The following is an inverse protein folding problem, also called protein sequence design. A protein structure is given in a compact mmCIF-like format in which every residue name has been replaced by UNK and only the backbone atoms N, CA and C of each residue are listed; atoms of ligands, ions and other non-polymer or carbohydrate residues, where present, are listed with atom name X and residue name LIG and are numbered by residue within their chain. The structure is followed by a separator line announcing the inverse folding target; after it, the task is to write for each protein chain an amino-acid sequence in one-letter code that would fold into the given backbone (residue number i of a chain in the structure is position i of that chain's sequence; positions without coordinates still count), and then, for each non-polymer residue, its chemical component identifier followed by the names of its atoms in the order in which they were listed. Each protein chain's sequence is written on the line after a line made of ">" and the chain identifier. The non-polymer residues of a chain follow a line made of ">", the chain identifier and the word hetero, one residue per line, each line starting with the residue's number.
data_IF_579767121928
#
_entry.id   IF_579767121928
#
_cell.length_a   1.000
_cell.length_b   1.000
_cell.length_c   1.000
_cell.angle_alpha   90.00
_cell.angle_beta   90.00
_cell.angle_gamma   90.00
#
_symmetry.space_group_name_H-M   'P 1'
#
loop_
_entity.id
_entity.type
_entity.pdbx_description
1 polymer ?
#
# COMPACT_ATOMS: atom_id res chain seq x y z
N UNK A 1 2.43 16.56 -7.34
CA UNK A 1 1.28 15.28 -6.48
C UNK A 1 0.11 15.85 -6.51
N UNK A 2 -0.69 15.06 -6.96
CA UNK A 2 -2.05 16.06 -7.02
C UNK A 2 -2.67 14.88 -5.92
N UNK A 3 -2.19 13.78 -5.73
CA UNK A 3 -3.18 12.80 -4.16
C UNK A 3 -1.10 12.06 -3.81
N UNK A 4 -1.85 11.46 -2.70
CA UNK A 4 -0.98 11.15 -2.11
C UNK A 4 -1.35 10.15 -0.78
N UNK A 5 -1.13 8.62 -0.70
CA UNK A 5 -1.53 8.01 0.09
C UNK A 5 -0.65 7.80 1.25
N UNK A 6 -0.98 7.24 2.19
CA UNK A 6 -0.36 6.73 3.15
C UNK A 6 -1.00 5.41 3.63
N UNK A 7 0.37 4.10 3.52
CA UNK A 7 -0.02 3.05 3.74
C UNK A 7 1.03 2.23 4.72
N UNK A 8 1.23 2.77 5.69
CA UNK A 8 2.00 1.78 6.98
C UNK A 8 1.29 0.20 7.05
N UNK A 9 2.73 -0.07 7.64
CA UNK A 9 2.72 -1.88 7.20
C UNK A 9 1.15 -1.62 8.70
N UNK A 10 0.33 -2.60 8.07
CA UNK A 10 -0.28 -3.57 9.62
C UNK A 10 -1.70 -2.52 10.46
N UNK A 11 -1.20 -1.30 9.99
CA UNK A 11 -1.77 0.29 10.50
C UNK A 11 -2.36 1.06 9.57
N UNK A 12 -3.02 1.78 9.89
CA UNK A 12 -3.88 2.99 9.83
C UNK A 12 -3.75 4.02 10.81
N UNK A 13 -3.09 3.62 11.68
CA UNK A 13 -3.28 4.99 13.07
C UNK A 13 -3.03 6.28 13.02
N UNK A 14 -1.81 6.92 11.95
CA UNK A 14 -1.45 8.05 11.48
C UNK A 14 -2.26 8.28 10.44
N UNK A 15 -3.79 7.88 10.09
CA UNK A 15 -4.47 8.85 8.59
C UNK A 15 -4.85 9.88 9.17
N UNK A 16 -5.44 10.10 10.66
CA UNK A 16 -5.74 11.42 11.08
C UNK A 16 -4.89 12.54 11.51
N UNK A 17 -3.79 12.27 11.54
CA UNK A 17 -2.53 13.09 11.31
C UNK A 17 -2.14 13.88 9.85
N UNK A 18 -2.20 12.97 9.27
CA UNK A 18 -1.88 12.41 7.69
C UNK A 18 -2.76 12.88 6.69
N UNK A 19 -4.46 13.41 7.60
CA UNK A 19 -5.28 14.16 6.71
C UNK A 19 -5.32 15.21 6.81
N UNK A 20 -5.02 15.85 8.18
CA UNK A 20 -4.79 17.21 8.65
C UNK A 20 -3.46 17.77 7.53
N UNK A 21 -2.22 16.98 7.47
CA UNK A 21 -1.38 17.46 6.78
C UNK A 21 -1.92 17.93 5.13
N UNK A 22 -2.00 16.63 4.48
CA UNK A 22 -2.52 16.87 3.34
C UNK A 22 -3.60 18.09 3.15
N UNK A 23 -4.31 18.23 3.84
CA UNK A 23 -5.37 19.73 3.91
C UNK A 23 -4.68 21.03 4.24
N UNK A 24 -3.47 20.82 4.87
CA UNK A 24 -2.60 22.03 4.66
C UNK A 24 -1.71 22.61 3.61
N UNK A 25 -1.17 21.00 2.91
CA UNK A 25 -0.83 21.49 1.66
C UNK A 25 -1.50 21.32 0.88
N UNK A 26 -2.67 21.32 0.33
CA UNK A 26 -3.86 21.37 -0.51
C UNK A 26 -3.24 19.77 -1.62
N UNK A 27 -3.24 18.83 -0.86
CA UNK A 27 -2.86 17.33 -1.51
C UNK A 27 -4.39 16.83 -1.21
N UNK A 28 -5.20 15.41 -2.04
CA UNK A 28 -5.70 14.93 -1.72
C UNK A 28 -5.30 13.75 -1.21
N UNK A 29 -5.45 13.59 0.03
CA UNK A 29 -5.02 11.89 0.79
C UNK A 29 -5.97 10.59 0.11
N UNK A 30 -5.41 10.01 0.35
CA UNK A 30 -5.65 8.23 0.19
C UNK A 30 -4.89 7.78 1.83
N UNK A 31 -6.26 7.44 1.91
CA UNK A 31 -5.86 6.56 3.77
C UNK A 31 -5.73 4.86 3.28
N UNK A 32 -4.91 4.45 3.88
CA UNK A 32 -4.54 2.89 4.15
C UNK A 32 -3.79 2.34 4.80
N UNK A 33 -3.28 0.84 4.34
CA UNK A 33 -2.38 -0.01 4.88
C UNK A 33 -1.74 -0.95 4.21
N UNK A 34 -0.24 -0.98 4.09
CA UNK A 34 0.00 -2.15 3.55
C UNK A 34 0.21 -3.23 4.57
N UNK A 35 -0.59 -4.31 4.31
CA UNK A 35 -1.08 -5.52 4.75
C UNK A 35 -0.08 -6.89 4.59
N UNK A 36 -0.11 -7.59 6.01
CA UNK A 36 1.04 -8.52 5.53
C UNK A 36 -0.30 -9.91 5.32
N UNK A 37 -0.26 -10.84 4.45
CA UNK A 37 -0.94 -11.53 4.29
C UNK A 37 -0.64 -12.71 4.94
N UNK A 38 -1.09 -13.86 5.76
CA UNK A 38 -0.81 -15.13 5.98
C UNK A 38 0.20 -15.61 5.58
N UNK A 39 0.08 -15.73 3.34
CA UNK A 39 1.09 -16.03 2.96
C UNK A 39 2.52 -15.11 2.76
N UNK A 40 2.50 -14.15 3.47
CA UNK A 40 3.64 -13.06 3.69
C UNK A 40 3.74 -12.73 2.35
N UNK A 41 2.78 -12.46 1.54
CA UNK A 41 2.36 -11.30 0.52
C UNK A 41 1.79 -10.25 1.21
N UNK A 42 2.57 -9.13 0.29
CA UNK A 42 1.86 -7.17 0.74
C UNK A 42 0.93 -7.13 -0.34
N UNK A 43 -0.27 -6.09 0.22
CA UNK A 43 -1.46 -5.89 -0.29
C UNK A 43 -1.80 -4.74 -0.10
N UNK A 44 -1.61 -3.65 -0.74
CA UNK A 44 -2.61 -2.28 -0.25
C UNK A 44 -4.21 -2.35 -0.18
N UNK A 45 -4.66 -1.90 0.90
CA UNK A 45 -5.96 -1.68 1.21
C UNK A 45 -5.87 -0.02 0.97
N UNK A 46 -6.48 0.49 0.14
CA UNK A 46 -6.74 2.27 -0.17
C UNK A 46 -8.25 2.16 -0.32
N UNK A 47 -8.21 3.57 0.91
CA UNK A 47 -9.48 3.99 1.12
C UNK A 47 -9.61 5.77 1.08
N UNK A 48 -10.85 6.07 0.42
CA UNK A 48 -10.60 7.53 0.13
C UNK A 48 -11.31 8.51 1.71
N UNK A 49 -11.73 7.69 2.50
CA UNK A 49 -11.57 8.50 3.80
C UNK A 49 -10.97 7.60 5.57
N UNK A 50 -10.71 8.25 6.21
CA UNK A 50 -9.76 7.48 7.03
C UNK A 50 -10.36 6.44 7.66
N UNK A 51 -12.25 6.47 8.35
CA UNK A 51 -12.70 5.89 9.14
C UNK A 51 -12.73 3.95 8.57
N UNK A 52 -12.79 4.45 7.13
CA UNK A 52 -13.02 2.59 6.85
C UNK A 52 -10.75 2.15 6.84
N UNK A 53 -10.24 3.04 6.89
CA UNK A 53 -9.05 2.98 6.82
C UNK A 53 -8.54 2.40 8.10
N UNK A 54 -8.86 3.45 9.02
CA UNK A 54 -8.50 2.90 10.70
C UNK A 54 -9.52 1.76 10.88
N UNK A 55 -10.47 1.52 10.96
CA UNK A 55 -11.49 -0.14 11.06
C UNK A 55 -10.25 -0.83 10.32
N UNK A 56 -9.77 -0.85 9.11
CA UNK A 56 -8.98 -2.21 8.67
C UNK A 56 -7.54 -2.11 8.97
N UNK A 57 -6.88 -1.16 9.35
CA UNK A 57 -5.64 -1.01 10.18
C UNK A 57 -5.94 -1.66 11.63
N UNK A 58 -7.33 -1.16 12.21
CA UNK A 58 -7.14 -1.35 13.75
C UNK A 58 -7.87 -3.42 13.43
N UNK A 59 -8.50 -4.21 12.32
CA UNK A 59 -8.25 -5.38 12.60
C UNK A 59 -7.17 -6.05 12.04
N UNK A 60 -6.42 -5.48 11.13
CA UNK A 60 -5.17 -6.30 10.60
C UNK A 60 -4.05 -6.12 11.87
N UNK A 61 -4.31 -4.69 12.97
CA UNK A 61 -3.08 -5.30 14.10
C UNK A 61 -3.76 -6.14 15.39
N UNK A 62 -5.04 -6.39 15.40
CA UNK A 62 -5.47 -6.83 16.41
C UNK A 62 -5.37 -8.43 16.02
N UNK A 63 -5.17 -8.84 14.66
CA UNK A 63 -4.87 -10.32 14.17
C UNK A 63 -3.54 -10.40 14.01
N UNK A 64 -2.51 -9.55 13.83
CA UNK A 64 -1.01 -9.57 14.45
C UNK A 64 -0.75 -10.47 15.71
N UNK A 65 0.11 -11.37 15.70
CA UNK A 65 1.02 -12.47 17.00
C UNK A 65 1.32 -11.32 18.16
N UNK A 66 0.63 -11.45 19.23
CA UNK A 66 1.51 -10.52 20.56
C UNK A 66 2.64 -11.17 20.72
N UNK A 67 3.94 -11.27 19.62
CA UNK A 67 5.04 -10.87 19.75
C UNK A 67 5.63 -10.12 20.76
N UNK A 68 6.65 -10.01 21.79
CA UNK A 68 7.34 -9.12 21.95
C UNK A 68 7.87 -8.36 21.06
N UNK A 69 7.67 -7.15 20.61
CA UNK A 69 8.42 -5.90 19.54
C UNK A 69 9.47 -5.40 20.29
N UNK A 70 10.67 -5.86 19.81
CA UNK A 70 12.34 -4.60 19.88
C UNK A 70 12.36 -3.61 19.47
N UNK A 71 12.57 -2.37 20.31
CA UNK A 71 12.37 -1.29 19.38
C UNK A 71 13.94 -0.91 19.05
N UNK A 72 14.96 -1.52 20.04
CA UNK A 72 16.16 -2.02 20.17
C UNK A 72 16.28 -1.79 18.76
N UNK A 73 15.91 -3.14 18.07
CA UNK A 73 16.44 -3.58 16.66
C UNK A 73 15.62 -3.30 15.55
N UNK A 74 14.51 -3.02 15.87
CA UNK A 74 13.36 -2.58 14.80
C UNK A 74 12.86 -0.66 14.51
N UNK A 75 13.62 -0.47 15.41
CA UNK A 75 13.11 1.28 15.86
C UNK A 75 11.61 1.61 16.62
N UNK A 76 11.17 2.38 16.36
CA UNK A 76 10.01 2.57 17.08
C UNK A 76 9.09 2.42 16.44
N UNK A 77 7.85 2.22 16.94
CA UNK A 77 6.42 2.15 16.10
C UNK A 77 5.22 3.29 16.55
N UNK A 78 5.60 4.37 16.07
CA UNK A 78 4.58 5.48 16.58
C UNK A 78 3.42 5.70 16.08
N UNK A 79 2.75 6.18 16.92
CA UNK A 79 1.54 6.84 16.36
C UNK A 79 1.68 8.40 16.58
N UNK A 80 1.30 9.41 15.66
CA UNK A 80 2.10 10.77 15.66
C UNK A 80 0.32 11.55 15.40
N UNK A 81 0.56 13.07 16.19
CA UNK A 81 -0.27 13.72 15.84
C UNK A 81 -0.01 15.05 14.83
N UNK A 82 -0.86 15.80 14.09
CA UNK A 82 -0.68 17.18 13.45
C UNK A 82 0.55 17.38 13.68
N UNK A 83 1.24 17.55 14.57
CA UNK A 83 2.50 18.39 14.59
C UNK A 83 3.17 17.22 15.28
N UNK A 84 3.30 16.48 14.65
CA UNK A 84 4.62 15.10 14.40
C UNK A 84 4.84 15.00 16.25
N UNK A 85 4.22 15.11 17.31
CA UNK A 85 4.06 14.69 18.30
C UNK A 85 3.58 13.34 18.50
N UNK A 86 4.54 12.13 19.44
CA UNK A 86 4.28 11.01 20.05
C UNK A 86 3.12 10.55 20.85
N UNK A 87 1.95 10.20 20.21
CA UNK A 87 0.47 10.20 21.11
C UNK A 87 0.24 8.56 21.24
N UNK A 88 1.01 7.69 21.25
CA UNK A 88 1.08 6.33 20.69
C UNK A 88 2.37 5.56 20.31
N UNK A 89 2.99 4.70 21.11
CA UNK A 89 3.48 3.62 20.95
C UNK A 89 3.22 2.14 20.56
N UNK A 90 3.45 1.62 19.02
CA UNK A 90 2.27 0.32 19.39
C UNK A 90 3.65 -0.84 19.60
N UNK A 91 2.92 -1.59 19.97
CA UNK A 91 3.73 -2.90 21.04
C UNK A 91 3.79 -4.33 19.66
N UNK A 92 2.57 -4.72 18.78
CA UNK A 92 2.56 -5.53 18.68
C UNK A 92 4.05 -5.38 17.12
N UNK A 93 4.60 -6.22 16.09
CA UNK A 93 5.02 -5.79 15.31
C UNK A 93 4.69 -5.89 14.24
N UNK A 94 4.81 -4.68 13.61
CA UNK A 94 4.13 -4.20 12.67
C UNK A 94 4.17 -4.84 10.68
N UNK A 95 5.59 -5.16 10.83
CA UNK A 95 5.85 -6.20 9.53
C UNK A 95 5.72 -7.47 10.07
N UNK A 96 4.99 -7.83 10.74
CA UNK A 96 4.51 -9.14 10.92
C UNK A 96 3.61 -10.00 9.94
N UNK A 97 3.71 -11.03 9.56
CA UNK A 97 2.05 -11.57 8.74
C UNK A 97 1.00 -11.60 9.91
N UNK A 98 -0.46 -10.42 9.05
CA UNK A 98 -1.22 -10.73 9.82
C UNK A 98 -1.86 -12.31 9.74
N UNK A 99 -3.19 -12.72 10.76
CA UNK A 99 -3.81 -14.15 10.26
C UNK A 99 -4.95 -14.02 9.08
N UNK A 100 -4.97 -13.26 8.65
CA UNK A 100 -5.81 -13.10 7.43
C UNK A 100 -5.29 -13.65 5.76
N UNK A 101 -5.38 -14.51 5.03
CA UNK A 101 -5.12 -14.92 3.75
C UNK A 101 -5.66 -13.83 2.37
N UNK A 102 -4.36 -13.88 1.46
CA UNK A 102 -4.91 -13.21 0.64
C UNK A 102 -6.24 -12.55 -0.49
N UNK A 103 -6.63 -13.63 0.02
CA UNK A 103 -8.39 -13.63 -0.41
C UNK A 103 -8.96 -12.91 0.68
N UNK A 104 -8.82 -13.18 2.47
CA UNK A 104 -9.62 -12.24 3.27
C UNK A 104 -9.58 -10.94 3.40
N UNK A 105 -8.43 -10.84 3.01
CA UNK A 105 -7.97 -9.34 3.20
C UNK A 105 -8.39 -8.99 1.72
N UNK A 106 -8.38 -9.52 0.89
CA UNK A 106 -9.49 -8.67 -0.45
C UNK A 106 -11.00 -8.36 -0.05
N UNK A 107 -11.69 -9.59 0.52
CA UNK A 107 -12.94 -9.52 0.98
C UNK A 107 -13.30 -7.96 1.66
N UNK A 108 -12.41 -8.14 2.96
CA UNK A 108 -12.45 -7.28 4.24
C UNK A 108 -12.21 -5.93 3.43
N UNK A 109 -11.20 -5.17 2.65
CA UNK A 109 -11.39 -4.37 1.98
C UNK A 109 -12.12 -3.74 1.01
N UNK A 110 -12.64 -4.63 0.92
CA UNK A 110 -14.35 -4.38 -0.09
C UNK A 110 -15.44 -4.40 0.51
N UNK A 111 -15.45 -4.73 1.35
CA UNK A 111 -16.76 -4.88 3.04
C UNK A 111 -16.36 -3.28 3.47
N UNK A 112 -15.22 -2.84 3.60
CA UNK A 112 -14.88 -1.66 3.73
C UNK A 112 -15.04 -0.63 2.72
N UNK A 113 -15.09 -0.94 1.30
CA UNK A 113 -15.09 0.24 0.01
C UNK A 113 -14.06 0.82 -0.26
N UNK A 114 -13.24 -0.06 0.33
CA UNK A 114 -11.71 0.40 -0.81
C UNK A 114 -11.31 -0.69 -2.13
N UNK A 115 -10.42 0.07 -2.33
CA UNK A 115 -9.22 -0.55 -3.28
C UNK A 115 -8.64 -1.82 -3.03
N UNK A 116 -8.47 -3.07 -3.06
CA UNK A 116 -7.77 -4.11 -3.11
C UNK A 116 -6.81 -4.01 -4.35
N UNK A 117 -5.03 -4.02 -3.77
CA UNK A 117 -4.10 -4.10 -4.80
C UNK A 117 -3.26 -4.72 -4.37
N UNK A 118 -2.45 -6.17 -4.81
CA UNK A 118 -1.42 -6.74 -5.10
C UNK A 118 -0.38 -5.74 -4.96
N UNK A 119 0.36 -5.66 -3.64
CA UNK A 119 2.07 -4.57 -4.07
C UNK A 119 2.65 -5.57 -4.41
N UNK A 120 3.67 -4.43 -4.96
CA UNK A 120 5.15 -4.66 -5.81
C UNK A 120 4.88 -6.16 -6.33
N UNK A 121 4.05 -6.87 -7.13
CA UNK A 121 4.13 -8.26 -7.49
C UNK A 121 5.00 -8.57 -8.11
N UNK A 122 6.19 -8.16 -8.75
CA UNK A 122 7.34 -8.52 -9.37
C UNK A 122 8.43 -8.55 -8.54
N UNK A 123 8.27 -8.39 -7.07
CA UNK A 123 9.76 -8.19 -6.16
C UNK A 123 9.58 -9.70 -5.41
N UNK A 124 10.99 -9.96 -5.71
CA UNK A 124 11.82 -11.31 -4.78
C UNK A 124 11.21 -11.62 -3.65
N UNK A 125 10.63 -10.80 -2.95
CA UNK A 125 10.03 -11.33 -1.22
C UNK A 125 8.92 -9.65 -0.98
N UNK A 126 8.04 -10.61 -0.40
CA UNK A 126 6.72 -10.02 0.17
C UNK A 126 5.57 -9.92 -0.75
N UNK A 127 5.91 -10.75 -2.59
CA UNK A 127 5.04 -10.40 -3.54
C UNK A 127 4.41 -11.79 -3.36
N UNK A 128 2.70 -11.39 -3.80
CA UNK A 128 2.27 -12.52 -4.12
C UNK A 128 2.47 -14.00 -5.34
N UNK A 129 3.65 -13.02 -6.34
CA UNK A 129 4.34 -13.86 -7.00
C UNK A 129 5.33 -15.00 -6.18
N UNK A 130 6.62 -14.17 -5.07
CA UNK A 130 7.42 -14.55 -4.90
C UNK A 130 6.90 -15.83 -3.66
N UNK A 131 5.94 -15.88 -3.73
CA UNK A 131 4.95 -16.61 -2.21
C UNK A 131 4.63 -17.62 -2.91
N UNK A 132 3.65 -17.27 -3.67
CA UNK A 132 2.74 -18.21 -4.02
C UNK A 132 2.93 -18.77 -5.88
N UNK A 133 3.71 -18.11 -6.23
CA UNK A 133 4.40 -18.71 -7.49
C UNK A 133 3.18 -18.21 -9.07
N UNK A 134 2.68 -17.57 -8.83
CA UNK A 134 1.40 -16.80 -9.40
C UNK A 134 0.33 -16.32 -8.70
N UNK A 135 -0.01 -15.33 -9.92
CA UNK A 135 -1.38 -14.22 -8.76
C UNK A 135 -2.37 -14.85 -8.93
N UNK A 136 -3.69 -15.32 -7.94
CA UNK A 136 -4.10 -15.86 -7.74
C UNK A 136 -5.71 -15.41 -8.58
N UNK A 137 -6.73 -15.86 -8.61
CA UNK A 137 -7.91 -15.26 -9.69
C UNK A 137 -8.18 -14.49 -8.17
N UNK A 138 -8.79 -13.60 -8.30
CA UNK A 138 -9.95 -12.81 -7.01
C UNK A 138 -10.30 -11.63 -7.96
N UNK A 139 -10.96 -10.03 -7.10
CA UNK A 139 -11.39 -9.27 -7.76
C UNK A 139 -10.54 -8.04 -6.87
N UNK A 140 -9.19 -8.17 -7.99
CA UNK A 140 -8.19 -6.92 -8.07
C UNK A 140 -9.03 -5.91 -8.35
N UNK A 141 -8.31 -4.33 -7.68
CA UNK A 141 -8.82 -3.58 -8.07
C UNK A 141 -7.88 -3.00 -9.51
N UNK A 142 -6.45 -3.23 -8.72
CA UNK A 142 -5.50 -2.97 -9.71
C UNK A 142 -4.32 -3.60 -9.21
N UNK A 143 -3.20 -3.64 -9.60
CA UNK A 143 -1.74 -4.88 -9.57
C UNK A 143 -0.15 -3.73 -9.13
N UNK A 144 -0.12 -3.33 -8.58
CA UNK A 144 0.91 -2.54 -8.20
C UNK A 144 2.45 -3.32 -8.44
N UNK A 145 3.21 -2.57 -9.78
CA UNK A 145 4.78 -3.17 -10.51
C UNK A 145 5.90 -2.29 -10.36
N UNK A 146 6.86 -2.68 -9.54
CA UNK A 146 8.14 -2.35 -9.89
C UNK A 146 9.42 -2.32 -11.02
N UNK A 147 8.98 -2.71 -11.71
CA UNK A 147 9.64 -3.24 -12.85
C UNK A 147 8.98 -3.01 -14.30
N UNK A 148 9.24 -2.69 -15.28
CA UNK A 148 8.83 -3.12 -16.42
C UNK A 148 8.71 -4.28 -17.60
N UNK A 149 9.75 -5.34 -17.15
CA UNK A 149 9.81 -6.34 -18.03
C UNK A 149 9.29 -7.60 -16.85
N UNK A 150 8.27 -7.99 -17.78
CA UNK A 150 7.93 -9.00 -17.99
C UNK A 150 7.52 -10.33 -18.00
N UNK A 151 7.84 -10.75 -17.21
CA UNK A 151 7.58 -12.49 -16.37
C UNK A 151 6.29 -12.76 -16.36
N UNK A 152 6.04 -11.65 -15.56
CA UNK A 152 4.87 -11.67 -14.42
C UNK A 152 3.37 -11.06 -15.34
N UNK A 153 2.78 -12.35 -15.09
CA UNK A 153 1.22 -12.25 -15.68
C UNK A 153 0.15 -11.36 -14.63
N UNK A 154 -0.10 -10.56 -14.74
CA UNK A 154 -0.95 -9.33 -13.56
C UNK A 154 -2.12 -9.46 -14.45
N UNK A 155 -2.47 -10.79 -15.42
CA UNK A 155 -3.73 -11.10 -15.99
C UNK A 155 -4.80 -9.38 -16.75
N UNK A 156 -5.70 -9.44 -16.37
CA UNK A 156 -6.45 -8.13 -16.68
C UNK A 156 -6.95 -7.02 -15.82
N UNK A 157 -6.30 -7.03 -15.00
CA UNK A 157 -5.99 -5.58 -14.41
C UNK A 157 -4.87 -4.54 -14.38
N UNK A 158 -5.41 -3.32 -14.09
CA UNK A 158 -4.96 -2.02 -14.60
C UNK A 158 -3.82 -2.22 -13.67
N UNK A 159 -2.09 -2.26 -14.32
CA UNK A 159 -0.84 -2.00 -13.51
C UNK A 159 -1.09 -0.23 -13.20
N UNK A 160 -0.32 -0.40 -11.93
CA UNK A 160 0.01 1.03 -11.10
C UNK A 160 1.49 1.10 -10.76
N UNK A 161 1.91 1.66 -10.27
CA UNK A 161 3.19 2.13 -9.69
C UNK A 161 3.08 3.01 -8.50
N UNK A 162 3.45 2.69 -7.29
CA UNK A 162 3.68 3.95 -6.45
C UNK A 162 5.32 4.23 -5.87
N UNK A 163 5.52 5.21 -5.40
CA UNK A 163 6.92 5.02 -4.20
C UNK A 163 7.28 3.83 -3.39
N UNK A 164 6.38 3.38 -2.59
CA UNK A 164 6.80 2.75 -1.55
C UNK A 164 8.06 3.21 -0.99
N UNK A 165 7.85 4.79 -0.56
CA UNK A 165 8.96 5.36 0.30
C UNK A 165 8.85 5.03 2.14
N UNK A 166 9.81 4.64 2.18
CA UNK A 166 10.43 4.61 3.67
C UNK A 166 11.49 5.88 3.86
N UNK A 167 11.80 6.81 2.79
CA UNK A 167 12.32 7.89 3.39
C UNK A 167 11.99 9.00 2.64
N UNK A 168 11.86 10.63 2.72
CA UNK A 168 11.52 11.30 2.18
C UNK A 168 11.82 11.44 0.38
N UNK A 169 13.16 11.47 0.81
CA UNK A 169 13.83 11.07 -0.98
C UNK A 169 13.20 10.07 -1.73
N UNK A 170 12.41 9.43 -1.38
CA UNK A 170 11.64 8.36 -1.87
C UNK A 170 10.24 8.62 -2.74
N UNK A 171 9.89 9.87 -1.86
CA UNK A 171 8.58 10.06 -2.69
C UNK A 171 8.28 10.70 -3.77
N UNK A 172 7.69 10.18 -4.75
CA UNK A 172 7.40 9.91 -6.16
C UNK A 172 8.37 9.40 -7.06
N UNK A 173 9.49 8.71 -6.99
CA UNK A 173 10.15 8.43 -7.14
C UNK A 173 9.58 7.11 -8.60
N UNK A 174 8.62 7.00 -7.80
CA UNK A 174 7.31 6.02 -8.62
C UNK A 174 6.03 6.39 -8.99
N UNK A 175 5.23 6.62 -9.71
CA UNK A 175 3.93 7.32 -9.51
C UNK A 175 2.95 6.73 -10.65
N UNK A 176 1.85 6.91 -10.33
CA UNK A 176 0.51 6.56 -11.63
C UNK A 176 -0.51 8.19 -11.81
N UNK A 177 -0.02 8.25 -12.86
CA UNK A 177 -1.00 9.18 -13.85
C UNK A 177 -2.25 8.50 -14.05
N UNK A 178 -3.30 9.30 -13.75
CA UNK A 178 -4.90 9.01 -14.24
C UNK A 178 -5.43 9.93 -14.72
N UNK A 179 -6.10 9.41 -15.50
CA UNK A 179 -7.11 10.67 -16.12
C UNK A 179 -8.46 11.06 -15.39
N UNK A 180 -8.88 11.98 -14.76
CA UNK A 180 -9.92 12.45 -14.11
C UNK A 180 -10.03 13.76 -14.58
N UNK A 181 -11.24 14.39 -14.57
CA UNK A 181 -11.76 15.68 -14.29
C UNK A 181 -11.24 16.61 -12.88
N UNK A 182 -11.24 15.74 -12.00
CA UNK A 182 -10.57 16.51 -11.00
C UNK A 182 -10.09 15.29 -9.81
N UNK A 183 -9.04 14.94 -9.19
CA UNK A 183 -8.31 14.13 -7.98
C UNK A 183 -9.16 13.91 -7.27
N UNK A 184 -9.60 12.45 -6.82
CA UNK A 184 -10.71 12.09 -5.73
C UNK A 184 -10.43 10.32 -5.88
N UNK A 185 -11.11 9.81 -4.52
CA UNK A 185 -11.16 8.32 -4.63
C UNK A 185 -11.50 8.00 -5.37
N UNK A 186 -13.05 7.96 -5.97
CA UNK A 186 -14.07 7.71 -6.67
C UNK A 186 -13.50 7.63 -8.06
N UNK A 187 -12.72 9.18 -8.83
CA UNK A 187 -12.37 9.41 -10.41
C UNK A 187 -10.79 7.92 -10.38
N UNK A 188 -10.14 7.92 -9.48
CA UNK A 188 -9.12 6.63 -8.89
C UNK A 188 -9.71 5.59 -9.44
N UNK A 189 -10.88 5.30 -8.45
CA UNK A 189 -11.39 3.64 -8.98
C UNK A 189 -12.12 3.67 -10.25
N UNK A 190 -12.51 4.79 -10.89
CA UNK A 190 -13.26 4.62 -12.35
C UNK A 190 -12.63 4.67 -13.16
N UNK A 191 -10.92 5.24 -12.86
CA UNK A 191 -10.12 4.94 -13.57
C UNK A 191 -8.89 3.78 -13.89
N UNK A 192 -9.22 3.07 -12.91
CA UNK A 192 -8.56 1.37 -12.54
C UNK A 192 -9.36 0.87 -13.07
N UNK A 193 -10.61 0.80 -12.76
CA UNK A 193 -11.62 -0.18 -13.37
C UNK A 193 -12.11 0.22 -15.39
N UNK A 194 -11.77 1.57 -15.76
CA UNK A 194 -11.91 2.09 -17.54
C UNK A 194 -10.01 1.67 -18.30
N UNK A 195 -9.17 1.41 -17.27
CA UNK A 195 -7.90 1.58 -17.67
C UNK A 195 -7.03 2.66 -18.00
N UNK A 196 -7.62 3.85 -17.26
CA UNK A 196 -7.30 4.97 -17.63
C UNK A 196 -5.92 5.14 -16.67
N UNK A 197 -5.24 4.75 -15.83
CA UNK A 197 -3.49 5.02 -15.23
C UNK A 197 -2.82 4.14 -15.49
N UNK A 198 -1.75 5.40 -15.89
CA UNK A 198 -0.52 5.37 -16.41
C UNK A 198 0.68 5.31 -15.33
N UNK A 199 1.46 3.82 -14.70
CA UNK A 199 2.34 4.32 -14.06
C UNK A 199 3.91 4.44 -14.80
N UNK A 200 4.79 5.30 -13.55
CA UNK A 200 6.02 5.86 -14.43
C UNK A 200 6.81 5.54 -13.14
N UNK A 201 8.12 5.87 -13.82
CA UNK A 201 9.57 5.03 -13.06
C UNK A 201 9.62 3.76 -12.61
N UNK A 202 8.78 2.72 -13.38
CA UNK A 202 9.26 1.28 -13.28
C UNK A 202 10.54 1.05 -14.52
N UNK A 203 11.44 0.55 -13.53
CA UNK A 203 12.80 0.21 -14.25
C UNK A 203 12.36 -0.62 -15.55
N UNK A 204 13.18 -0.66 -16.43
CA UNK A 204 13.54 -2.18 -17.16
C UNK A 204 14.07 -2.56 -17.07
N UNK A 205 14.30 -4.37 -17.56
CA UNK A 205 15.14 -5.14 -16.89
C UNK A 205 16.09 -4.88 -17.65
N UNK A 206 16.81 -4.17 -18.36
CA UNK A 206 17.82 -3.86 -18.76
C UNK A 206 18.90 -2.97 -17.55
N UNK A 207 18.02 -1.80 -16.68
CA UNK A 207 18.87 -1.47 -15.41
C UNK A 207 18.86 -2.46 -14.66
N UNK A 208 18.49 -2.94 -14.06
CA UNK A 208 18.70 -4.20 -13.38
C UNK A 208 19.86 -4.95 -12.85
N UNK A 209 20.33 -5.09 -14.16
CA UNK A 209 21.37 -5.60 -14.80
C UNK A 209 22.68 -4.82 -14.40
N UNK A 210 22.93 -3.45 -14.34
CA UNK A 210 23.53 -3.14 -14.01
C UNK A 210 23.81 -2.63 -12.35
N UNK A 211 25.51 -3.22 -11.46
CA UNK A 211 25.96 -3.29 -10.29
C UNK A 211 25.70 -1.64 -9.74
N UNK A 212 24.92 -1.48 -8.72
CA UNK A 212 25.29 -0.48 -8.54
C UNK A 212 26.60 0.40 -7.74
N UNK A 213 27.71 0.89 -8.58
CA UNK A 213 29.08 1.32 -7.78
C UNK A 213 28.83 2.14 -7.17
#
# INVERSE_FOLDING_TARGET
>A
MHMVALTDHNTAANAPAFRIACEREGVVPLYGAEATSSEEAHVLGLFGAPEPALEFGRRLYESLPEAAFDPVRYGDQVVVDEDENIVESLSRHLIGGSAFSLSELGRLIHELGGLFVPAHVDRTMFSVWSQLGFLPPDSYDAVERTAEAGRIDTGPFCVIADSDAHVPEHIGRRYTTFEAEAPSFAALKTALEEHRAFPHGIRSVTQLAEPQS
#
